data_IF_765695561331
#
_entry.id   IF_765695561331
#
_cell.length_a   1.000
_cell.length_b   1.000
_cell.length_c   1.000
_cell.angle_alpha   90.00
_cell.angle_beta   90.00
_cell.angle_gamma   90.00
#
_symmetry.space_group_name_H-M   'P 1'
#
loop_
_entity.id
_entity.type
_entity.pdbx_description
1 polymer ?
#
# COMPACT_ATOMS: atom_id res chain seq x y z
N UNK A 1 15.86 15.90 10.35
CA UNK A 1 17.27 15.72 10.30
C UNK A 1 17.84 15.76 8.47
N UNK A 2 18.42 16.57 8.31
CA UNK A 2 18.78 16.63 6.58
C UNK A 2 19.96 15.38 6.56
N UNK A 3 19.43 14.31 5.43
CA UNK A 3 20.35 13.62 4.77
C UNK A 3 20.99 14.32 3.76
N UNK A 4 22.42 14.67 3.89
CA UNK A 4 22.83 15.30 3.27
C UNK A 4 23.03 14.07 1.85
N UNK A 5 22.19 14.27 0.73
CA UNK A 5 22.77 13.53 -0.57
C UNK A 5 24.04 13.28 -0.76
N UNK A 6 25.18 12.56 -0.51
CA UNK A 6 26.11 12.10 -0.51
C UNK A 6 25.61 11.66 -2.32
N UNK A 7 26.08 12.56 -3.24
CA UNK A 7 26.45 11.68 -4.80
C UNK A 7 27.27 10.76 -5.20
N UNK A 8 25.84 9.67 -5.30
CA UNK A 8 26.08 8.52 -5.33
C UNK A 8 25.58 9.14 -7.63
N UNK A 9 26.66 9.08 -8.25
CA UNK A 9 26.59 9.12 -9.58
C UNK A 9 25.57 8.12 -10.11
N UNK A 10 24.71 8.33 -10.52
CA UNK A 10 23.47 7.43 -11.59
C UNK A 10 24.41 6.31 -12.04
N UNK A 11 24.47 5.22 -11.82
CA UNK A 11 24.65 4.35 -12.64
C UNK A 11 24.34 3.89 -14.24
N UNK A 12 23.31 4.29 -14.13
CA UNK A 12 22.92 4.37 -15.39
C UNK A 12 22.23 5.46 -15.73
N UNK A 13 22.51 5.43 -17.10
CA UNK A 13 21.70 7.20 -17.84
C UNK A 13 21.19 6.54 -19.17
N UNK A 14 19.50 7.23 -18.76
CA UNK A 14 18.47 6.95 -19.66
C UNK A 14 19.27 7.93 -21.18
N UNK A 15 19.34 6.84 -22.45
CA UNK A 15 19.53 7.59 -23.56
C UNK A 15 18.75 8.27 -24.04
N UNK A 16 17.11 7.26 -24.21
CA UNK A 16 16.07 7.50 -25.02
C UNK A 16 14.72 6.81 -24.20
N UNK A 17 13.41 7.52 -24.22
CA UNK A 17 12.04 6.70 -23.57
C UNK A 17 11.45 6.50 -25.17
N UNK A 18 10.66 5.54 -24.78
CA UNK A 18 9.41 5.28 -25.67
C UNK A 18 7.94 4.86 -25.09
N UNK A 19 7.03 4.90 -25.21
CA UNK A 19 6.25 4.60 -25.06
C UNK A 19 5.48 3.75 -25.92
N UNK A 20 5.46 2.06 -25.04
CA UNK A 20 5.22 1.02 -25.96
C UNK A 20 3.81 0.53 -25.68
N UNK A 21 2.98 1.11 -24.57
CA UNK A 21 1.51 0.56 -24.08
C UNK A 21 0.93 1.55 -23.10
N UNK A 22 -0.25 1.88 -23.44
CA UNK A 22 -1.39 2.92 -22.53
C UNK A 22 -2.65 2.36 -22.33
N UNK A 23 -3.23 2.34 -20.96
CA UNK A 23 -4.62 2.39 -20.49
C UNK A 23 -4.62 3.31 -19.27
N UNK A 24 -6.47 3.34 -19.12
CA UNK A 24 -6.74 4.63 -18.47
C UNK A 24 -5.41 4.51 -16.55
N UNK A 25 -5.27 2.88 -16.35
CA UNK A 25 -5.10 2.41 -15.20
C UNK A 25 -3.11 2.80 -15.28
N UNK A 26 -2.88 2.34 -16.55
CA UNK A 26 -1.26 2.23 -16.39
C UNK A 26 -0.35 2.84 -17.49
N UNK A 27 0.41 3.04 -17.65
CA UNK A 27 1.64 3.20 -18.64
C UNK A 27 2.75 2.67 -18.68
N UNK A 28 3.45 1.72 -19.91
CA UNK A 28 4.49 1.13 -20.25
C UNK A 28 5.53 1.39 -21.25
N UNK A 29 6.48 2.04 -20.77
CA UNK A 29 7.53 2.72 -21.78
C UNK A 29 9.03 1.47 -21.37
N UNK A 30 9.50 1.54 -22.76
CA UNK A 30 11.13 1.54 -22.61
C UNK A 30 11.69 2.27 -22.65
N UNK A 31 13.06 2.00 -22.17
CA UNK A 31 14.10 2.88 -21.76
C UNK A 31 15.09 2.70 -21.97
N UNK A 32 16.26 2.66 -23.12
CA UNK A 32 17.41 2.62 -24.03
C UNK A 32 18.22 3.23 -22.70
N UNK A 33 18.96 2.39 -22.38
CA UNK A 33 19.94 2.94 -21.11
C UNK A 33 21.45 2.82 -21.69
N UNK A 34 22.36 3.48 -20.64
CA UNK A 34 23.83 3.57 -20.82
C UNK A 34 24.08 3.45 -19.34
N UNK A 35 24.87 1.77 -19.31
CA UNK A 35 25.43 1.41 -17.74
C UNK A 35 26.87 2.26 -17.82
N UNK A 36 27.21 2.24 -16.52
CA UNK A 36 28.79 2.70 -15.95
C UNK A 36 29.79 1.92 -16.48
N UNK A 37 29.76 0.98 -16.65
CA UNK A 37 30.77 0.07 -17.73
C UNK A 37 30.55 0.61 -19.48
N UNK A 38 29.76 1.50 -19.77
CA UNK A 38 29.54 1.88 -21.39
C UNK A 38 28.90 1.04 -21.88
N UNK A 39 28.27 -0.20 -21.40
CA UNK A 39 27.48 -0.80 -22.12
C UNK A 39 25.88 -0.18 -22.11
N UNK A 40 25.58 -0.45 -23.28
CA UNK A 40 23.89 -0.40 -23.68
C UNK A 40 23.21 -1.51 -23.70
N UNK A 41 21.62 -0.95 -22.97
CA UNK A 41 20.41 -2.30 -22.54
C UNK A 41 18.94 -1.01 -22.59
N UNK A 42 18.39 -1.82 -22.70
CA UNK A 42 16.74 -1.57 -22.19
C UNK A 42 16.23 -1.67 -20.76
N UNK A 43 15.42 -1.02 -20.79
CA UNK A 43 14.49 -1.29 -19.22
C UNK A 43 13.44 -1.13 -19.75
N UNK A 44 12.69 -1.91 -18.97
CA UNK A 44 10.57 -1.82 -18.97
C UNK A 44 10.50 -1.07 -17.86
N UNK A 45 9.59 -0.17 -18.01
CA UNK A 45 9.26 0.61 -16.93
C UNK A 45 7.97 0.40 -16.92
N UNK A 46 7.13 0.13 -15.73
CA UNK A 46 5.78 0.28 -15.61
C UNK A 46 5.26 1.48 -14.93
N UNK A 47 4.56 2.83 -15.14
CA UNK A 47 4.08 4.09 -15.08
C UNK A 47 2.68 3.59 -14.72
N UNK A 48 2.99 3.93 -13.19
CA UNK A 48 1.51 3.57 -12.36
C UNK A 48 1.26 4.53 -11.34
N UNK A 49 0.06 5.30 -10.80
CA UNK A 49 -0.18 5.78 -9.85
C UNK A 49 -0.18 5.46 -8.81
N UNK A 50 0.23 6.14 -7.68
CA UNK A 50 0.61 5.78 -6.16
C UNK A 50 -1.12 5.06 -5.17
N UNK A 51 -1.31 3.80 -4.57
CA UNK A 51 -2.44 3.63 -4.31
C UNK A 51 -2.05 4.30 -2.58
N UNK A 52 -3.22 4.30 -1.76
CA UNK A 52 -3.40 3.79 -0.69
C UNK A 52 -3.97 2.29 -0.13
N UNK A 53 -3.28 2.31 1.29
CA UNK A 53 -3.52 0.45 2.01
C UNK A 53 -4.02 0.98 3.23
N UNK A 54 -4.98 0.28 3.53
CA UNK A 54 -5.52 0.67 4.80
C UNK A 54 -5.48 -0.59 5.54
N UNK A 55 -4.58 -0.53 7.15
CA UNK A 55 -4.85 -1.60 7.95
C UNK A 55 -6.30 -1.42 8.94
N UNK A 56 -7.36 -1.41 8.94
CA UNK A 56 -8.40 -1.29 9.73
C UNK A 56 -8.45 -2.10 10.84
N UNK A 57 -8.16 -1.75 12.02
CA UNK A 57 -7.64 -2.45 13.03
C UNK A 57 -8.79 -2.09 14.47
N UNK A 58 -9.71 -2.56 14.85
CA UNK A 58 -10.42 -2.28 15.63
C UNK A 58 -10.83 -3.48 17.22
N UNK A 59 -11.21 -3.39 17.92
CA UNK A 59 -11.55 -4.18 19.25
C UNK A 59 -11.04 -5.57 18.97
N UNK A 60 -9.25 -5.86 18.41
CA UNK A 60 -8.34 -6.90 18.14
C UNK A 60 -8.86 -7.32 16.98
N UNK A 61 -9.93 -7.01 16.22
CA UNK A 61 -10.14 -7.58 15.18
C UNK A 61 -9.67 -6.44 13.87
N UNK A 62 -9.12 -7.23 12.83
CA UNK A 62 -8.84 -6.54 11.33
C UNK A 62 -9.97 -6.63 10.65
N UNK A 63 -10.38 -5.72 9.53
CA UNK A 63 -10.77 -5.81 8.24
C UNK A 63 -10.58 -5.90 7.00
N UNK A 64 -10.84 -6.83 6.22
CA UNK A 64 -10.29 -7.57 5.16
C UNK A 64 -11.57 -7.63 3.73
N UNK A 65 -10.67 -7.69 2.68
CA UNK A 65 -11.73 -7.33 1.79
C UNK A 65 -10.90 -9.13 1.03
N UNK A 66 -12.13 -9.72 0.43
CA UNK A 66 -12.14 -10.88 -0.74
C UNK A 66 -12.77 -10.59 -2.05
N UNK A 67 -11.62 -10.64 -2.99
CA UNK A 67 -12.39 -10.14 -4.39
C UNK A 67 -11.57 -11.25 -5.16
N UNK A 68 -11.98 -11.27 -6.57
CA UNK A 68 -11.46 -11.91 -7.99
C UNK A 68 -10.73 -10.84 -8.37
N UNK A 69 -8.98 -11.24 -8.11
CA UNK A 69 -7.67 -10.77 -8.53
C UNK A 69 -7.83 -11.92 -10.18
N UNK A 70 -7.52 -10.50 -10.68
CA UNK A 70 -7.78 -11.50 -12.70
C UNK A 70 -6.47 -11.83 -13.56
N UNK A 71 -5.26 -11.00 -12.74
CA UNK A 71 -4.02 -11.29 -12.89
C UNK A 71 -3.66 -12.89 -12.44
N UNK A 72 -3.91 -12.91 -11.26
CA UNK A 72 -3.61 -14.61 -10.67
C UNK A 72 -4.89 -15.40 -11.21
N UNK A 73 -5.93 -15.58 -11.52
CA UNK A 73 -7.38 -16.22 -11.66
C UNK A 73 -7.64 -16.80 -10.75
N UNK A 74 -7.83 -16.20 -9.15
CA UNK A 74 -8.17 -16.51 -8.21
C UNK A 74 -8.91 -15.14 -7.29
N UNK A 75 -9.69 -15.68 -5.79
CA UNK A 75 -10.52 -15.23 -5.17
C UNK A 75 -8.99 -14.68 -3.97
N UNK A 76 -8.57 -13.31 -3.98
CA UNK A 76 -7.70 -13.00 -2.74
C UNK A 76 -7.90 -12.39 -1.38
N UNK A 77 -7.68 -12.93 -0.25
CA UNK A 77 -8.09 -12.04 0.67
C UNK A 77 -6.95 -10.90 1.21
N UNK A 78 -7.05 -10.03 1.06
CA UNK A 78 -6.45 -8.70 1.43
C UNK A 78 -7.03 -7.19 2.32
N UNK A 79 -6.07 -6.78 2.66
CA UNK A 79 -6.69 -5.59 3.35
C UNK A 79 -7.15 -4.48 2.27
N UNK A 80 -7.82 -3.31 2.52
CA UNK A 80 -8.45 -2.26 1.48
C UNK A 80 -7.27 -1.89 0.99
N UNK A 81 -7.48 -1.34 -0.12
CA UNK A 81 -6.38 -0.94 -0.98
C UNK A 81 -6.85 -0.51 -2.41
N UNK A 82 -6.74 0.58 -2.62
CA UNK A 82 -6.74 1.26 -3.96
C UNK A 82 -6.14 2.75 -4.73
N UNK A 83 -6.23 2.63 -5.91
CA UNK A 83 -5.20 3.60 -7.00
C UNK A 83 -5.56 5.38 -6.67
N UNK A 84 -5.00 6.21 -7.06
CA UNK A 84 -5.33 7.26 -7.23
C UNK A 84 -5.85 7.63 -8.69
N UNK A 85 -7.81 7.00 -8.72
CA UNK A 85 -8.30 7.10 -9.32
C UNK A 85 -9.36 8.79 -9.55
N UNK A 86 -9.44 8.71 -8.31
CA UNK A 86 -10.77 9.99 -7.71
C UNK A 86 -9.54 10.92 -7.55
N UNK A 87 -9.85 12.69 -8.04
CA UNK A 87 -9.59 13.91 -8.04
C UNK A 87 -9.61 13.80 -6.24
N UNK A 88 -8.53 13.50 -5.29
CA UNK A 88 -8.10 13.64 -4.18
C UNK A 88 -6.89 14.61 -3.56
N UNK A 89 -6.97 15.48 -2.56
CA UNK A 89 -5.98 16.04 -2.09
C UNK A 89 -4.81 15.44 -1.72
N UNK A 90 -4.90 14.33 -0.89
CA UNK A 90 -3.98 13.39 -0.48
C UNK A 90 -3.96 12.06 -0.29
N UNK A 91 -3.04 12.05 0.21
CA UNK A 91 -3.41 10.18 0.21
C UNK A 91 -3.90 9.30 1.40
N UNK A 92 -4.51 10.39 2.35
CA UNK A 92 -5.43 10.19 3.73
C UNK A 92 -6.99 9.78 3.01
N UNK A 93 -6.57 10.56 2.44
CA UNK A 93 -7.96 11.30 1.87
C UNK A 93 -8.82 10.13 0.73
N UNK A 94 -7.99 9.47 -0.01
CA UNK A 94 -7.53 8.40 -0.42
C UNK A 94 -7.87 7.14 0.65
N UNK A 95 -7.37 6.61 1.17
CA UNK A 95 -7.45 5.72 2.13
C UNK A 95 -8.46 5.93 2.98
N UNK A 96 -9.20 6.96 3.31
CA UNK A 96 -10.72 7.21 3.80
C UNK A 96 -12.08 6.53 2.65
N UNK A 97 -11.76 6.76 1.76
CA UNK A 97 -12.29 7.00 0.62
C UNK A 97 -12.28 5.56 0.54
N UNK A 98 -11.36 4.65 0.28
CA UNK A 98 -11.05 3.51 -0.12
C UNK A 98 -11.83 2.55 1.29
N UNK A 99 -11.50 2.83 2.55
CA UNK A 99 -12.38 2.51 3.80
C UNK A 99 -14.09 2.01 3.77
N UNK A 100 -14.17 3.23 3.09
CA UNK A 100 -15.97 4.20 2.61
C UNK A 100 -16.46 2.78 1.99
N UNK A 101 -15.50 2.76 0.75
CA UNK A 101 -16.09 2.15 -0.88
C UNK A 101 -16.09 0.40 -0.44
N UNK A 102 -15.14 0.17 -0.27
CA UNK A 102 -14.91 -1.33 -0.17
C UNK A 102 -15.52 -1.86 1.04
N UNK A 103 -15.67 -1.29 2.67
CA UNK A 103 -15.79 -1.98 3.68
C UNK A 103 -16.96 -1.25 4.31
N UNK A 104 -17.33 0.06 3.84
CA UNK A 104 -18.39 0.70 4.62
C UNK A 104 -17.91 1.42 5.96
N UNK A 105 -17.14 1.36 5.85
CA UNK A 105 -16.40 1.81 7.20
C UNK A 105 -15.91 3.34 7.70
N UNK A 106 -16.13 4.32 8.38
CA UNK A 106 -15.17 5.58 8.69
C UNK A 106 -14.06 4.96 9.77
N UNK A 107 -13.47 5.51 9.76
CA UNK A 107 -12.20 5.83 10.96
C UNK A 107 -12.58 7.34 11.89
N UNK A 108 -12.36 7.39 12.82
CA UNK A 108 -12.13 8.54 13.62
C UNK A 108 -10.44 8.37 13.87
N UNK A 109 -9.20 7.78 13.60
CA UNK A 109 -8.27 8.10 13.44
C UNK A 109 -7.78 7.27 12.56
N UNK A 110 -6.50 8.01 11.59
CA UNK A 110 -5.90 7.82 10.31
C UNK A 110 -4.47 7.92 10.31
N UNK A 111 -3.88 7.13 10.92
CA UNK A 111 -2.79 7.63 11.18
C UNK A 111 -1.71 6.95 9.99
N UNK A 112 -1.03 7.57 9.60
CA UNK A 112 0.15 7.24 8.39
C UNK A 112 1.28 6.89 9.15
N UNK A 113 1.71 5.22 8.13
CA UNK A 113 2.29 4.12 9.14
C UNK A 113 3.83 4.55 8.19
N UNK A 114 4.11 4.98 7.02
CA UNK A 114 4.53 5.24 5.78
C UNK A 114 4.12 4.94 4.36
N UNK A 115 6.04 5.08 3.44
CA UNK A 115 5.71 4.88 2.34
C UNK A 115 6.49 3.63 1.36
N UNK A 116 6.08 2.43 0.98
CA UNK A 116 6.73 1.16 0.44
C UNK A 116 6.72 1.71 -1.10
N UNK A 117 7.39 1.40 -1.81
CA UNK A 117 7.33 0.63 -3.21
C UNK A 117 7.16 -0.60 -3.58
N UNK A 118 6.10 -0.64 -4.16
CA UNK A 118 5.28 -2.03 -4.89
C UNK A 118 6.02 -3.03 -5.70
N UNK A 119 6.57 -2.56 -6.92
CA UNK A 119 7.81 -3.46 -7.39
C UNK A 119 9.38 -2.13 -8.23
N UNK A 120 9.71 -1.92 -7.58
CA UNK A 120 10.40 -0.70 -7.77
C UNK A 120 11.57 -1.42 -8.65
N UNK A 121 11.72 -2.94 -8.86
CA UNK A 121 12.56 -3.33 -10.07
C UNK A 121 12.19 -3.24 -11.54
N UNK A 122 10.79 -2.62 -11.99
CA UNK A 122 10.29 -2.46 -12.87
C UNK A 122 8.98 -1.68 -13.15
N UNK A 123 8.40 -0.90 -11.66
CA UNK A 123 7.32 -0.34 -11.73
C UNK A 123 7.98 0.74 -10.25
N UNK A 124 7.63 2.52 -10.65
CA UNK A 124 7.44 3.15 -10.24
C UNK A 124 6.01 3.43 -9.26
N UNK A 125 5.24 2.90 -8.95
CA UNK A 125 4.63 2.76 -8.10
C UNK A 125 4.76 2.70 -6.63
N UNK A 126 3.85 3.63 -5.60
CA UNK A 126 4.32 3.49 -4.34
C UNK A 126 2.96 2.89 -3.81
N UNK A 127 2.94 2.66 -2.49
CA UNK A 127 1.55 2.56 -1.94
C UNK A 127 2.15 3.29 -0.27
N UNK A 128 1.07 3.84 0.22
CA UNK A 128 0.96 4.48 1.13
C UNK A 128 -0.31 3.95 2.43
N UNK A 129 0.27 3.60 3.49
CA UNK A 129 0.43 2.34 4.52
C UNK A 129 -0.63 3.88 5.94
N UNK A 130 -1.58 3.14 5.72
CA UNK A 130 -2.15 3.93 6.91
C UNK A 130 -2.93 2.65 7.81
N UNK A 131 -2.43 2.95 9.17
CA UNK A 131 -4.10 2.57 10.45
C UNK A 131 -4.86 3.40 10.71
N UNK A 132 -6.01 2.47 10.56
CA UNK A 132 -7.31 3.27 11.05
C UNK A 132 -7.61 2.44 11.85
N UNK A 133 -8.45 3.69 12.98
CA UNK A 133 -8.53 2.80 14.59
C UNK A 133 -10.01 3.94 14.81
N UNK A 134 -10.80 3.38 16.02
CA UNK A 134 -11.82 3.68 15.97
C UNK A 134 -13.36 3.90 15.03
N UNK A 135 -13.47 2.48 14.52
CA UNK A 135 -14.16 2.47 13.43
C UNK A 135 -15.73 2.05 13.51
N UNK A 136 -16.26 2.78 12.58
CA UNK A 136 -17.66 3.08 13.12
C UNK A 136 -18.94 2.95 11.42
N UNK A 137 -19.33 2.19 11.31
CA UNK A 137 -19.98 1.90 10.04
C UNK A 137 -20.64 2.81 9.86
N UNK A 138 -20.60 3.21 8.35
CA UNK A 138 -21.39 4.16 7.38
C UNK A 138 -22.01 3.44 5.80
N UNK A 139 -22.58 4.22 5.07
CA UNK A 139 -23.42 3.35 3.95
C UNK A 139 -22.01 3.47 3.03
N UNK A 140 -21.99 2.09 2.63
CA UNK A 140 -21.06 1.71 2.01
C UNK A 140 -21.53 2.17 0.22
N UNK A 141 -20.24 3.08 -0.33
CA UNK A 141 -20.64 3.53 -1.96
C UNK A 141 -19.03 2.32 -2.96
N UNK A 142 -19.63 1.27 -3.03
CA UNK A 142 -19.26 0.29 -3.42
C UNK A 142 -18.83 0.43 -5.25
N UNK A 143 -17.66 1.05 -5.46
CA UNK A 143 -17.34 1.00 -7.03
C UNK A 143 -17.99 -0.06 -8.01
N UNK A 144 -18.70 1.11 -8.78
CA UNK A 144 -19.29 -0.24 -10.08
C UNK A 144 -18.46 -1.39 -10.50
N UNK A 145 -17.06 -0.98 -10.52
CA UNK A 145 -16.24 -2.44 -10.89
C UNK A 145 -15.84 -3.07 -9.79
N UNK A 146 -16.02 -3.51 -9.02
CA UNK A 146 -15.66 -3.68 -7.48
C UNK A 146 -17.22 -4.44 -6.99
N UNK A 147 -18.24 -5.15 -7.49
CA UNK A 147 -19.47 -5.36 -7.57
C UNK A 147 -19.32 -6.78 -6.87
N UNK A 148 -18.17 -7.76 -6.80
CA UNK A 148 -17.99 -9.10 -5.82
C UNK A 148 -16.92 -8.94 -4.77
N UNK A 149 -16.95 -7.62 -4.66
CA UNK A 149 -15.70 -7.81 -3.50
C UNK A 149 -16.70 -8.00 -2.22
N UNK A 150 -15.96 -8.81 -0.96
CA UNK A 150 -17.02 -9.40 0.03
C UNK A 150 -15.93 -8.97 1.31
N UNK A 151 -16.51 -8.23 1.78
CA UNK A 151 -15.82 -7.41 3.65
C UNK A 151 -15.86 -9.05 4.35
N UNK A 152 -14.50 -8.79 5.06
CA UNK A 152 -14.45 -9.67 5.97
C UNK A 152 -13.83 -9.16 7.50
N UNK A 153 -13.95 -9.25 8.50
CA UNK A 153 -13.57 -8.92 10.26
C UNK A 153 -13.31 -10.18 10.74
N UNK A 154 -12.29 -10.62 10.51
CA UNK A 154 -11.06 -11.59 11.60
C UNK A 154 -10.29 -11.08 13.06
N UNK A 155 -10.37 -12.01 13.93
CA UNK A 155 -9.15 -11.77 15.26
C UNK A 155 -7.96 -11.30 14.91
N UNK A 156 -7.00 -10.68 14.98
CA UNK A 156 -5.65 -10.13 14.96
C UNK A 156 -4.91 -11.35 14.62
N UNK A 157 -4.89 -12.37 15.43
CA UNK A 157 -4.19 -14.11 15.26
C UNK A 157 -4.72 -14.54 14.86
N UNK A 158 -5.96 -14.64 14.01
CA UNK A 158 -6.38 -15.69 12.66
C UNK A 158 -5.64 -14.57 11.50
N UNK A 159 -5.93 -13.38 11.29
CA UNK A 159 -5.03 -12.70 10.09
C UNK A 159 -3.70 -12.87 10.35
N UNK A 160 -2.69 -13.25 10.98
CA UNK A 160 -1.81 -13.51 11.27
C UNK A 160 -1.34 -14.87 11.01
N UNK A 161 -2.36 -15.73 11.68
CA UNK A 161 -2.05 -17.28 10.74
C UNK A 161 -2.32 -17.70 9.56
N UNK A 162 -3.63 -16.70 8.94
CA UNK A 162 -3.83 -16.20 7.44
C UNK A 162 -2.56 -16.06 7.09
N UNK A 163 -1.30 -15.48 7.18
CA UNK A 163 -0.37 -14.76 6.38
C UNK A 163 0.70 -15.86 6.64
N UNK A 164 0.73 -16.46 8.02
CA UNK A 164 1.96 -17.82 8.02
C UNK A 164 1.23 -19.02 7.15
N UNK A 165 0.10 -19.07 7.18
CA UNK A 165 -0.35 -20.37 6.12
C UNK A 165 -0.25 -19.93 4.83
N UNK A 166 -0.23 -19.01 4.31
CA UNK A 166 -0.17 -18.75 2.82
C UNK A 166 -1.64 -18.75 2.33
N UNK A 167 -2.71 -18.50 3.27
CA UNK A 167 -4.15 -18.10 2.85
C UNK A 167 -3.91 -16.54 1.98
N UNK A 168 -3.58 -15.35 2.68
CA UNK A 168 -3.03 -14.30 2.36
C UNK A 168 -1.64 -14.39 2.17
N UNK A 169 -1.76 -13.69 0.99
CA UNK A 169 -0.42 -13.93 -0.05
C UNK A 169 0.07 -12.53 -0.75
N UNK A 170 -1.24 -11.65 -0.57
CA UNK A 170 -0.89 -10.46 -0.91
C UNK A 170 0.70 -9.67 -0.15
N UNK A 171 1.83 -9.19 -1.64
CA UNK A 171 2.78 -8.25 -0.97
C UNK A 171 2.11 -6.98 -0.37
N UNK A 172 1.37 -6.54 -0.11
CA UNK A 172 0.94 -4.96 0.11
C UNK A 172 0.67 -5.28 1.58
N UNK A 173 -0.16 -6.71 1.56
CA UNK A 173 -0.92 -6.61 3.08
C UNK A 173 0.11 -6.84 3.56
N UNK A 174 0.79 -7.63 3.18
CA UNK A 174 1.78 -8.88 4.53
C UNK A 174 3.19 -7.26 4.51
N UNK A 175 3.64 -6.48 3.59
CA UNK A 175 4.74 -5.41 4.21
C UNK A 175 4.37 -4.47 4.81
N UNK A 176 2.17 -3.78 4.85
CA UNK A 176 1.73 -3.20 5.84
C UNK A 176 1.65 -3.49 7.06
N UNK A 177 1.51 -4.47 7.56
CA UNK A 177 1.40 -5.57 8.68
C UNK A 177 2.81 -5.32 9.27
N UNK A 178 4.06 -5.72 7.99
CA UNK A 178 5.28 -5.44 8.57
C UNK A 178 5.77 -4.68 9.48
N UNK A 179 4.97 -2.99 8.88
CA UNK A 179 5.38 -2.01 9.11
C UNK A 179 4.56 -1.28 10.23
N UNK A 180 3.44 -2.02 10.20
CA UNK A 180 2.67 -1.91 11.39
C UNK A 180 3.15 -2.28 12.99
N UNK A 181 4.21 -3.62 12.63
CA UNK A 181 4.57 -4.06 13.83
C UNK A 181 5.63 -3.23 14.61
N UNK A 182 6.28 -2.69 13.22
CA UNK A 182 7.94 -2.07 13.55
C UNK A 182 7.09 -0.86 14.36
N UNK A 183 5.90 -0.35 14.01
CA UNK A 183 5.71 1.07 14.42
C UNK A 183 4.67 0.77 16.05
N UNK A 184 4.26 -0.23 16.00
CA UNK A 184 4.09 -0.65 17.41
C UNK A 184 5.11 -0.81 18.56
N UNK A 185 6.15 -1.69 17.69
CA UNK A 185 6.94 -1.70 18.60
C UNK A 185 8.04 -0.98 19.03
N UNK A 186 7.89 0.30 18.27
CA UNK A 186 8.46 1.78 18.54
C UNK A 186 7.98 1.94 19.89
N UNK A 187 6.39 2.52 19.92
CA UNK A 187 5.63 3.13 20.27
C UNK A 187 5.94 2.24 22.41
N UNK A 188 5.75 0.66 21.97
CA UNK A 188 5.80 0.04 22.87
C UNK A 188 7.42 0.27 23.69
N UNK A 189 8.13 0.53 23.26
CA UNK A 189 9.50 0.96 23.81
C UNK A 189 9.80 2.44 24.49
N UNK A 190 9.10 3.46 23.55
CA UNK A 190 8.95 4.52 24.31
C UNK A 190 9.32 4.61 26.01
N UNK A 191 10.30 5.24 26.65
CA UNK A 191 10.33 5.08 27.79
C UNK A 191 8.86 5.57 28.42
N UNK A 192 7.78 4.89 29.87
CA UNK A 192 6.94 6.00 30.52
C UNK A 192 7.71 7.13 31.34
N UNK A 193 7.45 8.09 30.93
CA UNK A 193 7.87 9.24 31.91
C UNK A 193 7.69 8.83 32.82
N UNK A 194 8.43 9.40 34.08
CA UNK A 194 8.39 8.47 35.03
C UNK A 194 7.68 10.00 35.75
N UNK A 195 6.69 10.23 36.89
CA UNK A 195 6.12 10.60 36.93
C UNK A 195 6.50 11.15 38.03
N UNK A 196 7.63 11.55 38.44
CA UNK A 196 8.05 12.53 39.74
C UNK A 196 7.19 13.51 40.38
N UNK A 197 6.35 12.96 40.75
CA UNK A 197 4.92 13.70 41.61
C UNK A 197 6.36 13.38 43.14
N UNK A 198 6.90 14.45 43.34
CA UNK A 198 7.31 15.04 44.94
C UNK A 198 6.92 16.13 45.37
#
# INVERSE_FOLDING_TARGET
MNRASNGVGHSITTLSSREVYRNPWLRVREDEILRSDGKRGFYGVVDKDDCAIILPIDHGRVWLVEQFRYTIQERALELPQGGWEMQVENSEELARGELKEELGLEAKEMTYLGTLWIAYGFANQKQHVFLATGLTPTDKEPDPEEHDLVARSVPVKEFEEMMLSGVIRDNCTLSAWGLYLLWKARRGAAPREANNQS
#
